data_IF_206913785229
#
_entry.id   IF_206913785229
#
_cell.length_a   1.000
_cell.length_b   1.000
_cell.length_c   1.000
_cell.angle_alpha   90.00
_cell.angle_beta   90.00
_cell.angle_gamma   90.00
#
_symmetry.space_group_name_H-M   'P 1'
#
loop_
_entity.id
_entity.type
_entity.pdbx_description
1 polymer ?
#
# COMPACT_ATOMS: atom_id res chain seq x y z
N UNK A 1 -8.76 29.50 -3.80
CA UNK A 1 -9.15 30.24 -4.58
C UNK A 1 -9.57 30.01 -6.61
N UNK A 2 -10.80 30.43 -6.48
CA UNK A 2 -10.98 30.03 -7.82
C UNK A 2 -10.36 31.44 -9.04
N UNK A 3 -10.32 32.33 -8.67
CA UNK A 3 -9.62 33.45 -9.22
C UNK A 3 -8.36 33.50 -9.62
N UNK A 4 -7.41 32.40 -9.32
CA UNK A 4 -6.12 32.16 -9.41
C UNK A 4 -6.27 30.89 -10.07
N UNK A 5 -6.88 30.28 -10.30
CA UNK A 5 -6.80 28.97 -10.99
C UNK A 5 -7.41 29.47 -12.77
N UNK A 6 -8.01 30.25 -12.52
CA UNK A 6 -8.25 31.03 -14.11
C UNK A 6 -7.40 32.03 -14.62
N UNK A 7 -6.39 32.69 -13.79
CA UNK A 7 -5.58 33.58 -14.11
C UNK A 7 -4.39 32.67 -15.01
N UNK A 8 -4.50 31.60 -13.97
CA UNK A 8 -3.10 30.71 -14.65
C UNK A 8 -3.44 30.01 -16.12
N UNK A 9 -5.07 29.82 -16.10
CA UNK A 9 -5.05 29.51 -17.54
C UNK A 9 -5.14 29.74 -18.54
N UNK A 10 -5.80 31.29 -18.32
CA UNK A 10 -5.37 32.38 -19.14
C UNK A 10 -3.88 32.71 -19.66
N UNK A 11 -3.31 32.51 -19.10
CA UNK A 11 -1.69 32.85 -19.32
C UNK A 11 -1.07 31.40 -19.72
N UNK A 12 -1.66 30.66 -19.38
CA UNK A 12 -0.92 29.42 -20.60
C UNK A 12 -1.81 29.48 -21.99
N UNK A 13 -2.56 29.70 -21.60
CA UNK A 13 -3.88 29.83 -23.42
C UNK A 13 -3.09 30.80 -24.16
N UNK A 14 -2.76 32.18 -23.13
CA UNK A 14 -2.09 33.05 -24.47
C UNK A 14 -0.75 33.11 -24.28
N UNK A 15 0.10 31.84 -23.90
CA UNK A 15 1.34 31.40 -23.96
C UNK A 15 0.92 30.27 -25.24
N UNK A 16 0.73 29.46 -25.35
CA UNK A 16 -0.37 28.35 -26.40
C UNK A 16 -0.16 28.73 -27.26
N UNK A 17 -1.11 29.82 -28.13
CA UNK A 17 -1.40 31.06 -28.99
C UNK A 17 -0.15 31.32 -29.41
N UNK A 18 0.95 32.23 -28.36
CA UNK A 18 1.82 32.52 -29.13
C UNK A 18 3.08 31.69 -29.35
N UNK A 19 3.65 30.75 -28.58
CA UNK A 19 4.54 30.11 -28.91
C UNK A 19 4.71 28.39 -29.41
N UNK A 20 3.05 28.23 -29.18
CA UNK A 20 2.41 26.75 -29.70
C UNK A 20 2.92 25.88 -28.98
N UNK A 21 2.53 24.53 -28.89
CA UNK A 21 2.99 23.41 -28.16
C UNK A 21 4.60 22.89 -28.42
N UNK A 22 5.99 23.87 -27.60
CA UNK A 22 6.72 23.72 -27.98
C UNK A 22 7.25 22.80 -26.54
N UNK A 23 8.24 21.85 -26.93
CA UNK A 23 9.14 21.17 -25.51
C UNK A 23 9.39 22.05 -24.32
N UNK A 24 9.74 23.23 -24.14
CA UNK A 24 10.34 24.03 -23.01
C UNK A 24 8.25 23.73 -22.60
N UNK A 25 7.34 24.64 -23.23
CA UNK A 25 5.78 24.85 -22.36
C UNK A 25 5.31 23.43 -22.34
N UNK A 26 5.54 22.28 -22.39
CA UNK A 26 5.59 21.16 -22.20
C UNK A 26 6.38 20.57 -20.64
N UNK A 27 7.32 21.14 -20.52
CA UNK A 27 8.11 21.86 -19.42
C UNK A 27 7.60 22.17 -18.01
N UNK A 28 7.73 23.21 -19.01
CA UNK A 28 6.95 24.56 -17.55
C UNK A 28 5.74 24.13 -17.49
N UNK A 29 4.66 23.63 -18.09
CA UNK A 29 3.26 23.14 -17.58
C UNK A 29 2.63 22.17 -16.55
N UNK A 30 4.27 21.22 -16.86
CA UNK A 30 4.22 19.78 -16.07
C UNK A 30 5.01 20.57 -14.64
N UNK A 31 5.88 21.50 -14.93
CA UNK A 31 6.30 22.03 -13.51
C UNK A 31 5.52 22.80 -12.52
N UNK A 32 4.48 23.47 -13.48
CA UNK A 32 3.12 24.49 -13.05
C UNK A 32 2.05 23.13 -12.08
N UNK A 33 2.25 22.25 -12.94
CA UNK A 33 1.25 21.22 -12.53
C UNK A 33 1.40 20.37 -10.77
N UNK A 34 2.88 20.80 -11.19
CA UNK A 34 3.29 20.03 -9.53
C UNK A 34 3.51 21.00 -8.47
N UNK A 35 3.72 22.23 -8.71
CA UNK A 35 3.68 23.14 -7.83
C UNK A 35 2.12 23.42 -7.21
N UNK A 36 0.95 23.41 -7.91
CA UNK A 36 -0.28 23.33 -8.23
C UNK A 36 -0.64 22.24 -6.83
N UNK A 37 0.31 20.87 -6.77
CA UNK A 37 -0.17 19.97 -6.38
C UNK A 37 0.52 20.17 -4.86
N UNK A 38 1.61 20.78 -4.90
CA UNK A 38 2.22 21.18 -3.53
C UNK A 38 1.46 22.18 -2.65
N UNK A 39 1.07 23.29 -3.39
CA UNK A 39 0.15 24.21 -2.65
C UNK A 39 -1.14 23.98 -2.47
N UNK A 40 -1.65 22.47 -2.89
CA UNK A 40 -3.12 21.96 -2.82
C UNK A 40 -2.76 21.29 -1.29
N UNK A 41 -1.42 20.72 -1.21
CA UNK A 41 -1.21 20.29 -0.02
C UNK A 41 -1.20 20.75 1.21
N UNK A 42 -0.07 21.87 0.97
CA UNK A 42 -0.11 22.57 2.12
C UNK A 42 -1.54 23.52 2.78
N UNK A 43 -2.22 23.50 1.72
CA UNK A 43 -3.70 24.66 2.37
C UNK A 43 -4.53 23.39 3.12
N UNK A 44 -4.92 22.46 2.53
CA UNK A 44 -5.40 21.28 3.24
C UNK A 44 -4.13 21.00 4.68
N UNK A 45 -3.49 21.15 4.80
CA UNK A 45 -2.25 20.93 6.03
C UNK A 45 -2.71 22.49 6.62
N UNK A 46 -2.86 23.67 6.16
CA UNK A 46 -3.09 24.80 6.87
C UNK A 46 -4.57 25.20 7.22
N UNK A 47 -5.32 24.48 6.56
CA UNK A 47 -7.04 23.99 6.91
C UNK A 47 -6.65 22.96 8.25
N UNK A 48 -6.23 22.07 8.64
CA UNK A 48 -6.10 21.01 9.44
C UNK A 48 -5.97 22.16 10.47
N UNK A 49 -4.49 22.59 11.11
CA UNK A 49 -4.06 23.24 11.81
C UNK A 49 -4.92 24.68 12.38
N UNK A 50 -5.21 24.95 11.25
CA UNK A 50 -6.50 26.57 11.37
C UNK A 50 -7.70 26.09 10.80
N UNK A 51 -8.88 25.77 11.50
CA UNK A 51 -9.95 25.10 10.90
C UNK A 51 -10.65 26.83 10.50
N UNK A 52 -10.76 27.46 9.43
CA UNK A 52 -11.90 28.34 9.03
C UNK A 52 -12.97 27.56 8.43
N UNK A 53 -14.15 28.02 9.51
CA UNK A 53 -15.43 27.45 8.62
C UNK A 53 -16.42 27.73 9.52
N UNK A 54 -17.71 27.83 9.32
CA UNK A 54 -19.04 27.84 9.73
C UNK A 54 -19.04 26.73 11.27
N UNK A 55 -18.53 26.04 11.19
CA UNK A 55 -17.85 25.00 12.68
C UNK A 55 -17.06 24.54 13.24
N UNK A 56 -16.14 25.15 13.70
CA UNK A 56 -15.05 25.26 14.51
C UNK A 56 -14.62 23.94 14.77
N UNK A 57 -15.74 23.50 15.76
CA UNK A 57 -16.17 22.43 16.79
C UNK A 57 -15.75 21.01 16.23
N UNK A 58 -16.77 20.47 15.28
CA UNK A 58 -17.07 19.47 14.47
C UNK A 58 -16.09 18.85 14.08
N UNK A 59 -15.40 19.72 13.11
CA UNK A 59 -13.78 19.83 12.44
C UNK A 59 -12.75 18.95 13.32
N UNK A 60 -12.41 19.76 15.02
CA UNK A 60 -11.75 19.45 15.92
C UNK A 60 -11.64 18.16 16.23
N UNK A 61 -13.08 18.15 16.74
CA UNK A 61 -13.16 16.57 17.82
C UNK A 61 -13.10 15.79 16.58
N UNK A 62 -13.29 15.40 14.82
CA UNK A 62 -13.33 14.60 13.48
C UNK A 62 -11.70 14.33 13.43
N UNK A 63 -11.34 15.51 13.98
CA UNK A 63 -9.08 15.67 13.43
C UNK A 63 -8.73 14.37 15.02
N UNK A 64 -9.42 14.75 16.27
CA UNK A 64 -8.63 14.06 17.45
C UNK A 64 -9.02 12.76 17.57
N UNK A 65 -10.33 12.79 17.17
CA UNK A 65 -11.42 10.67 16.80
C UNK A 65 -10.19 10.30 15.81
N UNK A 66 -9.95 11.55 14.63
CA UNK A 66 -9.29 10.37 13.40
C UNK A 66 -7.78 10.10 13.99
N UNK A 67 -7.13 10.71 14.84
CA UNK A 67 -5.50 10.85 15.71
C UNK A 67 -5.93 9.09 16.28
N UNK A 68 -6.56 9.04 17.39
CA UNK A 68 -6.99 8.02 17.84
C UNK A 68 -6.92 6.73 17.61
N UNK A 69 -8.68 6.75 16.53
CA UNK A 69 -8.26 5.18 15.88
C UNK A 69 -7.18 5.16 15.18
N UNK A 70 -6.13 5.85 14.91
CA UNK A 70 -5.24 5.78 13.92
C UNK A 70 -3.87 5.26 15.04
N UNK A 71 -4.16 5.73 16.13
CA UNK A 71 -3.36 4.86 17.33
C UNK A 71 -4.28 3.24 17.44
N UNK A 72 -5.37 3.19 17.69
CA UNK A 72 -6.08 2.00 18.03
C UNK A 72 -5.31 0.83 16.44
N UNK A 73 -5.76 1.40 15.81
CA UNK A 73 -5.16 0.39 15.04
C UNK A 73 -4.05 0.10 14.17
N UNK A 74 -3.00 1.11 14.56
CA UNK A 74 -1.45 0.97 14.59
C UNK A 74 -1.38 -0.30 15.14
N UNK A 75 -1.69 -0.28 17.10
CA UNK A 75 -1.17 -1.52 17.98
C UNK A 75 -2.36 -2.49 17.50
N UNK A 76 -3.50 -2.73 17.44
CA UNK A 76 -4.08 -4.03 16.39
C UNK A 76 -2.75 -4.32 15.44
N UNK A 77 -2.64 -3.68 14.49
CA UNK A 77 -1.79 -3.75 13.23
C UNK A 77 -0.41 -4.56 13.68
N UNK A 78 0.05 -3.87 14.94
CA UNK A 78 1.14 -4.69 15.12
C UNK A 78 1.01 -5.54 15.65
N UNK A 79 -0.33 -6.48 16.53
CA UNK A 79 -0.41 -7.58 16.73
C UNK A 79 -0.60 -8.83 16.01
N UNK A 80 -1.37 -8.50 15.10
CA UNK A 80 -1.54 -8.87 13.51
C UNK A 80 -0.27 -9.09 12.63
N UNK A 81 0.92 -8.30 12.28
CA UNK A 81 2.11 -8.39 11.97
C UNK A 81 2.73 -9.52 13.06
N UNK A 82 2.74 -9.67 13.99
CA UNK A 82 3.71 -10.34 14.83
C UNK A 82 2.79 -11.92 14.79
N UNK A 83 1.83 -11.92 14.60
CA UNK A 83 0.89 -13.56 14.43
C UNK A 83 1.35 -13.78 12.88
N UNK A 84 1.16 -13.00 12.18
CA UNK A 84 1.81 -13.42 10.69
C UNK A 84 3.46 -14.29 10.38
N UNK A 85 4.05 -13.30 11.31
CA UNK A 85 5.46 -13.83 11.46
C UNK A 85 5.55 -14.63 12.40
N UNK A 86 5.19 -15.32 13.78
CA UNK A 86 5.19 -16.15 13.79
C UNK A 86 4.24 -17.37 12.68
N UNK A 87 3.65 -17.30 12.44
CA UNK A 87 2.89 -17.88 11.35
C UNK A 87 3.83 -18.61 10.56
N UNK A 88 4.55 -17.98 10.05
CA UNK A 88 5.65 -18.13 8.71
C UNK A 88 6.57 -18.73 9.49
N UNK A 89 6.97 -18.30 11.13
CA UNK A 89 8.23 -19.40 11.17
C UNK A 89 7.72 -20.85 12.04
N UNK A 90 6.83 -20.63 12.61
CA UNK A 90 5.98 -22.14 13.12
C UNK A 90 6.07 -23.12 12.58
N UNK A 91 4.68 -22.62 11.22
CA UNK A 91 4.13 -23.61 10.41
C UNK A 91 4.81 -23.62 8.99
N UNK A 92 5.80 -22.77 8.33
CA UNK A 92 6.17 -22.65 6.91
C UNK A 92 7.37 -23.05 6.98
N UNK A 93 8.41 -22.48 8.35
CA UNK A 93 9.83 -22.66 7.79
C UNK A 93 10.27 -23.96 8.53
N UNK A 94 9.63 -24.90 9.56
CA UNK A 94 9.93 -25.79 9.87
C UNK A 94 9.49 -26.72 9.55
N UNK A 95 9.61 -27.96 8.92
CA UNK A 95 9.59 -29.61 8.76
C UNK A 95 10.10 -29.99 9.62
N UNK A 96 9.40 -30.83 10.25
CA UNK A 96 7.87 -30.86 11.03
C UNK A 96 7.46 -29.67 11.53
N UNK A 97 6.46 -29.28 11.33
CA UNK A 97 5.40 -28.09 11.97
C UNK A 97 5.43 -27.68 13.57
N UNK A 98 6.26 -27.16 14.44
CA UNK A 98 5.86 -27.19 15.45
C UNK A 98 4.84 -26.97 15.94
N UNK A 99 3.67 -26.16 15.51
CA UNK A 99 2.68 -25.80 16.19
C UNK A 99 1.88 -24.71 15.40
N UNK A 100 0.83 -25.15 14.26
CA UNK A 100 -0.08 -25.11 13.48
C UNK A 100 -0.94 -23.65 14.43
N UNK A 101 -0.33 -23.02 15.01
CA UNK A 101 -0.76 -21.49 15.60
C UNK A 101 -2.85 -21.22 15.27
N UNK A 102 -2.23 -20.19 14.01
CA UNK A 102 -3.39 -19.74 13.40
C UNK A 102 -4.55 -20.57 13.17
N UNK A 103 -3.91 -21.72 12.16
CA UNK A 103 -4.94 -22.41 12.05
C UNK A 103 -5.67 -23.25 13.20
N UNK A 104 -4.84 -23.88 14.09
CA UNK A 104 -5.91 -24.25 15.24
C UNK A 104 -6.64 -23.33 15.67
N UNK A 105 -6.28 -22.00 15.78
CA UNK A 105 -6.89 -20.61 16.50
C UNK A 105 -8.43 -20.81 15.33
N UNK A 106 -8.01 -20.55 14.30
CA UNK A 106 -9.44 -20.80 13.18
C UNK A 106 -10.82 -22.19 13.18
N UNK A 107 -9.74 -23.46 13.33
CA UNK A 107 -10.43 -24.15 13.78
C UNK A 107 -11.34 -24.08 14.82
N UNK A 108 -10.97 -23.48 16.27
CA UNK A 108 -11.86 -23.82 17.56
C UNK A 108 -12.90 -22.75 17.04
N UNK A 109 -12.32 -21.55 16.19
CA UNK A 109 -13.39 -20.32 16.43
C UNK A 109 -14.75 -21.19 15.46
N UNK A 110 -14.10 -21.66 14.51
CA UNK A 110 -15.16 -22.60 13.52
C UNK A 110 -15.94 -23.41 14.05
N UNK A 111 -15.31 -23.94 14.98
CA UNK A 111 -16.24 -25.18 15.79
C UNK A 111 -17.53 -24.29 16.55
N UNK A 112 -17.29 -22.90 16.88
CA UNK A 112 -18.14 -22.67 18.06
C UNK A 112 -19.52 -21.88 17.01
N UNK A 113 -18.92 -21.16 15.87
CA UNK A 113 -19.87 -20.46 14.91
C UNK A 113 -18.93 -20.96 13.75
N UNK A 114 -19.35 -20.94 12.36
CA UNK A 114 -18.98 -21.30 11.35
C UNK A 114 -18.01 -19.96 10.46
N UNK A 115 -18.93 -19.10 10.65
CA UNK A 115 -18.58 -17.50 10.47
C UNK A 115 -17.80 -16.75 11.06
N UNK A 116 -17.46 -17.28 12.17
CA UNK A 116 -15.98 -16.38 12.69
C UNK A 116 -14.69 -17.09 12.36
N UNK A 117 -14.35 -18.61 12.05
CA UNK A 117 -13.35 -19.14 11.30
C UNK A 117 -12.85 -18.26 10.15
N UNK A 118 -14.47 -17.78 9.32
CA UNK A 118 -13.93 -17.52 7.95
C UNK A 118 -13.71 -16.02 8.03
N UNK A 119 -14.38 -15.47 8.92
CA UNK A 119 -14.30 -13.49 9.14
C UNK A 119 -13.00 -13.30 9.68
N UNK A 120 -12.06 -14.39 10.44
CA UNK A 120 -10.98 -14.03 11.48
C UNK A 120 -10.18 -14.29 10.32
N UNK A 121 -10.51 -15.56 9.11
CA UNK A 121 -9.45 -15.92 8.20
C UNK A 121 -9.45 -14.36 7.06
N UNK A 122 -11.04 -14.06 6.41
CA UNK A 122 -11.00 -12.48 5.64
C UNK A 122 -10.27 -11.30 6.40
N UNK A 123 -10.25 -11.37 8.24
CA UNK A 123 -9.57 -10.16 8.57
C UNK A 123 -7.66 -10.47 8.19
N UNK A 124 -7.21 -11.57 8.74
CA UNK A 124 -6.13 -11.92 7.94
C UNK A 124 -5.45 -11.37 7.03
N UNK A 125 -6.18 -12.16 5.48
CA UNK A 125 -6.09 -12.08 4.25
C UNK A 125 -5.86 -10.34 3.97
N UNK A 126 -6.99 -9.54 4.62
CA UNK A 126 -7.29 -8.08 4.15
C UNK A 126 -6.29 -7.31 4.71
N UNK A 127 -5.95 -8.04 5.93
CA UNK A 127 -4.70 -6.84 6.31
C UNK A 127 -3.61 -7.16 5.80
N UNK A 128 -3.12 -8.27 5.15
CA UNK A 128 -1.42 -8.61 4.27
C UNK A 128 -2.72 -7.84 2.99
N UNK A 129 -3.11 -7.74 2.51
CA UNK A 129 -3.98 -7.02 1.21
C UNK A 129 -3.62 -5.32 1.42
N UNK A 130 -3.88 -4.98 2.36
CA UNK A 130 -3.79 -3.82 2.92
C UNK A 130 -2.55 -3.08 2.68
N UNK A 131 -1.24 -4.25 3.59
CA UNK A 131 -0.38 -3.58 3.90
C UNK A 131 0.66 -3.74 2.26
N UNK A 132 0.20 -4.41 1.81
CA UNK A 132 0.93 -4.53 0.25
C UNK A 132 0.26 -3.17 -0.50
N UNK A 133 -1.16 -2.60 -0.32
CA UNK A 133 -1.45 -1.48 -0.76
C UNK A 133 -0.58 -0.14 -0.45
N UNK A 134 -0.53 -0.11 0.72
CA UNK A 134 0.43 0.89 1.47
C UNK A 134 1.74 0.80 0.91
N UNK A 135 2.29 -0.87 0.62
CA UNK A 135 3.79 -0.02 0.58
C UNK A 135 4.03 0.13 -1.44
N UNK A 136 2.49 -0.58 -1.97
CA UNK A 136 2.58 0.49 -3.46
C UNK A 136 2.31 2.10 -3.48
N UNK A 137 2.09 2.31 -2.40
CA UNK A 137 1.81 4.07 -2.52
C UNK A 137 2.70 4.66 -1.61
N UNK A 138 3.67 3.82 -0.87
CA UNK A 138 5.10 3.93 -0.26
C UNK A 138 6.04 4.15 -1.07
N UNK A 139 6.01 3.07 -1.83
CA UNK A 139 7.45 2.97 -2.68
C UNK A 139 7.49 2.85 -3.55
N UNK A 140 7.85 3.77 -4.55
CA UNK A 140 7.93 4.11 -5.78
C UNK A 140 9.36 3.37 -6.34
N UNK A 141 9.50 2.46 -7.25
CA UNK A 141 10.62 2.06 -7.77
C UNK A 141 10.92 2.46 -9.30
N UNK A 142 12.64 3.06 -9.48
CA UNK A 142 12.73 3.00 -11.00
C UNK A 142 13.10 1.67 -11.15
N UNK A 143 12.26 1.11 -12.01
CA UNK A 143 12.82 -0.26 -12.04
C UNK A 143 13.35 -0.43 -13.39
N UNK A 144 14.18 -1.19 -13.88
CA UNK A 144 14.99 -0.85 -15.05
C UNK A 144 13.97 -0.50 -16.60
N UNK A 145 12.98 -0.81 -16.97
CA UNK A 145 12.29 -1.13 -17.88
C UNK A 145 11.12 0.26 -17.57
N UNK A 146 10.57 0.55 -16.14
CA UNK A 146 9.81 1.54 -15.96
C UNK A 146 9.61 2.02 -14.60
N UNK A 147 9.37 3.61 -14.69
CA UNK A 147 9.16 4.57 -13.63
C UNK A 147 7.56 4.01 -12.35
N UNK A 148 7.96 3.06 -11.60
CA UNK A 148 7.12 3.44 -10.69
C UNK A 148 6.77 4.64 -10.33
N UNK A 149 5.77 6.05 -10.20
CA UNK A 149 5.62 6.72 -9.53
C UNK A 149 4.48 6.42 -8.44
N UNK A 150 5.19 7.16 -7.28
CA UNK A 150 4.65 7.03 -6.03
C UNK A 150 2.72 7.71 -6.07
N UNK A 151 2.04 6.77 -6.01
CA UNK A 151 0.43 7.31 -5.95
C UNK A 151 -0.08 8.10 -4.73
N UNK A 152 -0.48 9.69 -5.48
CA UNK A 152 -0.59 10.43 -4.39
C UNK A 152 -2.34 10.56 -4.72
N UNK A 153 -2.90 11.06 -3.55
CA UNK A 153 -4.47 11.43 -3.83
C UNK A 153 -4.71 12.57 -4.30
N UNK A 154 -5.44 12.21 -5.43
CA UNK A 154 -5.99 13.63 -6.48
C UNK A 154 -5.01 14.19 -7.39
N UNK A 155 -3.71 13.37 -6.97
CA UNK A 155 -2.58 13.90 -8.35
C UNK A 155 -2.06 13.33 -9.07
N UNK A 156 -2.68 11.87 -8.74
CA UNK A 156 -2.06 10.66 -9.63
C UNK A 156 -2.06 10.75 -11.43
N UNK A 157 -1.12 10.87 -11.84
CA UNK A 157 -1.96 10.48 -13.68
C UNK A 157 -2.38 8.99 -13.92
N UNK A 158 -3.35 9.20 -15.08
CA UNK A 158 -4.30 8.15 -14.80
C UNK A 158 -3.37 7.12 -15.55
N UNK A 159 -2.19 7.06 -16.39
CA UNK A 159 -1.49 6.08 -16.32
C UNK A 159 -0.75 5.42 -15.82
N UNK A 160 -0.60 6.08 -14.68
CA UNK A 160 0.30 5.87 -13.33
C UNK A 160 -0.81 4.89 -12.04
N UNK A 161 -1.78 5.50 -12.30
CA UNK A 161 -2.25 5.07 -11.48
C UNK A 161 -2.69 3.68 -11.89
N UNK A 162 -3.23 3.47 -13.32
CA UNK A 162 -3.27 2.12 -14.26
C UNK A 162 -2.68 1.45 -13.87
N UNK A 163 -1.05 2.01 -13.99
CA UNK A 163 -0.10 0.89 -13.85
C UNK A 163 -0.19 0.13 -12.72
N UNK A 164 -0.09 1.22 -11.86
CA UNK A 164 0.06 0.76 -10.05
C UNK A 164 -0.84 -0.55 -9.79
N UNK A 165 -2.10 -0.23 -10.26
CA UNK A 165 -3.22 -0.96 -10.02
C UNK A 165 -2.93 -2.58 -10.81
N UNK A 166 -2.15 -2.36 -12.02
CA UNK A 166 -1.64 -3.60 -12.18
C UNK A 166 -0.80 -4.59 -11.16
N UNK A 167 -0.05 -3.62 -11.47
CA UNK A 167 1.03 -4.31 -9.74
C UNK A 167 0.35 -4.97 -9.03
N UNK A 168 -1.12 -4.22 -8.04
CA UNK A 168 -1.74 -4.49 -7.20
C UNK A 168 -2.41 -5.99 -7.10
N UNK A 169 -3.05 -6.16 -8.60
CA UNK A 169 -3.31 -7.02 -8.97
C UNK A 169 -2.66 -8.46 -9.22
N UNK A 170 -1.28 -8.28 -9.76
CA UNK A 170 -0.48 -9.29 -9.95
C UNK A 170 0.24 -9.55 -8.46
N UNK A 171 -0.29 -8.69 -7.25
CA UNK A 171 0.36 -8.67 -5.78
C UNK A 171 -0.86 -9.52 -5.13
N UNK A 172 -2.03 -9.22 -5.55
CA UNK A 172 -2.99 -9.76 -4.93
C UNK A 172 -2.92 -11.41 -5.60
N UNK A 173 -2.28 -11.90 -6.47
CA UNK A 173 -2.57 -13.41 -6.73
C UNK A 173 -1.41 -14.28 -5.96
N UNK A 174 -0.48 -13.29 -5.71
CA UNK A 174 0.56 -13.99 -4.93
C UNK A 174 0.13 -13.87 -3.02
N UNK A 175 -0.32 -12.81 -2.70
CA UNK A 175 -1.60 -12.54 -1.56
C UNK A 175 -1.55 -13.91 -1.41
N UNK A 176 -2.62 -14.24 -2.10
CA UNK A 176 -3.68 -15.24 -2.15
C UNK A 176 -3.35 -16.75 -2.36
N UNK A 177 -2.27 -17.08 -2.92
CA UNK A 177 -1.63 -17.96 -3.08
C UNK A 177 -0.70 -18.23 -1.57
N UNK A 178 -0.01 -17.42 -1.10
CA UNK A 178 0.48 -17.75 0.46
C UNK A 178 -0.30 -17.69 1.38
N UNK A 179 -1.79 -16.93 1.16
CA UNK A 179 -2.78 -17.62 1.82
C UNK A 179 -3.51 -18.91 1.86
N UNK A 180 -3.12 -19.41 0.80
CA UNK A 180 -3.46 -20.97 0.49
C UNK A 180 -2.56 -22.35 1.15
N UNK A 181 -1.27 -21.60 1.27
CA UNK A 181 -0.19 -22.29 1.59
C UNK A 181 0.03 -22.49 3.38
N UNK A 182 -0.19 -20.76 3.54
CA UNK A 182 0.19 -20.85 5.52
C UNK A 182 -1.35 -21.36 6.22
N UNK A 183 -2.50 -21.29 5.73
CA UNK A 183 -3.51 -21.90 5.82
C UNK A 183 -3.98 -23.08 5.33
N UNK A 184 -3.30 -23.94 4.81
CA UNK A 184 -3.62 -25.36 4.41
C UNK A 184 -4.37 -26.23 5.51
N UNK A 185 -3.92 -26.56 6.61
CA UNK A 185 -4.47 -27.04 7.44
C UNK A 185 -6.33 -26.75 7.88
N UNK A 186 -6.45 -25.26 7.59
CA UNK A 186 -7.87 -24.70 7.81
C UNK A 186 -8.53 -24.70 6.46
N UNK A 187 -8.26 -24.93 5.80
CA UNK A 187 -8.11 -24.48 3.99
C UNK A 187 -8.95 -25.65 3.48
N UNK A 188 -8.37 -26.80 4.00
CA UNK A 188 -8.79 -28.22 3.53
C UNK A 188 -9.85 -28.16 3.24
N UNK A 189 -9.88 -29.23 2.44
CA UNK A 189 -11.01 -29.73 1.06
C UNK A 189 -11.78 -27.88 1.17
N UNK A 190 -11.24 -27.00 1.18
CA UNK A 190 -11.45 -26.00 -0.13
C UNK A 190 -11.04 -26.14 -1.23
N UNK A 191 -11.64 -25.53 -2.27
CA UNK A 191 -11.53 -25.29 -3.86
C UNK A 191 -9.94 -24.73 -4.30
N UNK A 192 -10.15 -23.45 -3.46
CA UNK A 192 -8.38 -22.66 -3.28
C UNK A 192 -7.54 -23.47 -2.88
N UNK A 193 -7.31 -24.71 -2.08
CA UNK A 193 -6.14 -25.64 -1.42
C UNK A 193 -6.13 -26.40 -2.98
N UNK A 194 -7.42 -26.98 -3.76
CA UNK A 194 -6.88 -28.03 -4.90
C UNK A 194 -6.27 -26.82 -6.40
N UNK A 195 -6.85 -25.86 -6.30
CA UNK A 195 -5.89 -24.94 -7.28
C UNK A 195 -4.58 -24.83 -6.89
N UNK A 196 -4.36 -24.09 -5.65
CA UNK A 196 -2.99 -23.61 -5.25
C UNK A 196 -2.29 -24.60 -5.06
N UNK A 197 -2.98 -25.81 -4.40
CA UNK A 197 -2.00 -26.67 -3.76
C UNK A 197 -1.49 -27.74 -4.82
N UNK A 198 -2.60 -28.58 -5.64
CA UNK A 198 -2.38 -29.60 -6.49
C UNK A 198 -2.09 -29.06 -8.03
N UNK A 199 -2.69 -28.54 -8.65
CA UNK A 199 -2.69 -27.57 -9.83
C UNK A 199 -1.49 -26.99 -10.23
N UNK A 200 -1.23 -25.98 -9.42
CA UNK A 200 -0.11 -25.01 -9.15
C UNK A 200 1.25 -25.95 -9.24
N UNK A 201 1.29 -26.60 -7.99
CA UNK A 201 2.83 -27.55 -8.05
C UNK A 201 3.06 -28.56 -9.16
N UNK A 202 2.00 -28.89 -9.93
CA UNK A 202 1.96 -29.43 -11.33
C UNK A 202 2.50 -29.12 -12.13
N UNK A 203 2.66 -27.98 -12.82
CA UNK A 203 2.76 -26.90 -13.48
C UNK A 203 4.26 -26.95 -14.03
N UNK A 204 4.94 -27.47 -14.99
CA UNK A 204 5.95 -28.09 -15.30
C UNK A 204 6.89 -26.37 -15.61
N UNK A 205 8.15 -26.43 -14.86
CA UNK A 205 8.78 -25.06 -14.88
C UNK A 205 8.50 -24.21 -13.36
N UNK A 206 7.31 -23.94 -13.11
CA UNK A 206 7.15 -23.58 -11.66
C UNK A 206 7.15 -24.51 -10.67
N UNK A 207 6.71 -25.73 -10.41
CA UNK A 207 6.95 -26.75 -9.84
C UNK A 207 8.23 -26.35 -8.85
N UNK A 208 9.74 -26.01 -9.39
CA UNK A 208 10.86 -26.13 -8.92
C UNK A 208 10.77 -24.54 -7.72
N UNK A 209 9.91 -23.50 -8.12
CA UNK A 209 10.33 -22.39 -7.26
C UNK A 209 9.47 -22.91 -6.04
N UNK A 210 8.19 -23.79 -6.12
CA UNK A 210 7.07 -23.88 -5.72
C UNK A 210 7.15 -25.17 -4.58
N UNK A 211 8.51 -25.96 -4.60
CA UNK A 211 8.94 -27.27 -3.72
C UNK A 211 9.74 -26.49 -2.78
N UNK A 212 10.34 -25.42 -3.38
CA UNK A 212 11.58 -24.80 -2.38
C UNK A 212 10.90 -23.35 -1.62
N UNK A 213 9.57 -23.00 -1.47
CA UNK A 213 9.17 -22.21 -1.14
C UNK A 213 9.86 -20.55 -1.36
N UNK A 214 10.45 -20.54 -2.32
CA UNK A 214 11.38 -19.14 -2.73
C UNK A 214 10.83 -18.06 -2.33
N UNK A 215 9.36 -18.40 -3.07
CA UNK A 215 8.60 -17.00 -2.86
C UNK A 215 8.36 -16.50 -1.36
N UNK A 216 7.89 -17.42 -0.19
CA UNK A 216 7.98 -16.99 0.97
C UNK A 216 9.26 -16.89 1.88
N UNK A 217 10.59 -16.89 1.32
CA UNK A 217 11.68 -16.22 1.06
C UNK A 217 12.22 -15.36 0.85
N UNK A 218 11.71 -14.81 -0.35
CA UNK A 218 11.74 -13.25 -1.01
C UNK A 218 10.95 -12.76 -0.11
N UNK A 219 9.45 -12.74 0.54
CA UNK A 219 8.74 -11.55 1.44
C UNK A 219 9.43 -11.85 2.57
N UNK A 220 9.63 -12.44 2.84
CA UNK A 220 10.43 -12.70 4.57
C UNK A 220 11.84 -11.36 4.48
N UNK A 221 12.34 -11.76 3.28
CA UNK A 221 13.61 -10.73 3.24
C UNK A 221 13.13 -9.47 3.02
N UNK A 222 12.53 -9.66 1.82
CA UNK A 222 12.22 -7.90 2.07
C UNK A 222 11.19 -7.44 2.91
N UNK A 223 10.47 -7.87 3.92
CA UNK A 223 10.03 -7.61 5.74
C UNK A 223 10.93 -7.52 6.04
N UNK A 224 11.98 -8.07 6.23
CA UNK A 224 13.22 -7.77 6.67
C UNK A 224 13.93 -6.36 6.53
N UNK A 225 14.55 -6.22 5.48
CA UNK A 225 15.12 -5.01 4.45
C UNK A 225 13.92 -3.93 5.00
N UNK A 226 12.84 -3.79 4.27
CA UNK A 226 11.82 -2.87 4.77
C UNK A 226 12.10 -2.53 6.55
N UNK A 227 12.07 -3.41 7.01
CA UNK A 227 11.60 -3.08 8.82
C UNK A 227 13.04 -2.84 9.10
N UNK A 228 14.23 -3.46 8.82
CA UNK A 228 15.99 -2.72 9.35
C UNK A 228 15.64 -0.77 8.13
N UNK A 229 15.43 -0.90 6.94
CA UNK A 229 15.22 0.23 6.52
C UNK A 229 14.37 1.06 7.38
N UNK A 230 13.19 1.35 7.99
CA UNK A 230 12.61 1.92 9.03
C UNK A 230 12.83 1.89 9.96
N UNK A 231 13.87 0.96 10.50
CA UNK A 231 14.91 1.50 11.93
C UNK A 231 15.63 2.26 11.59
N UNK A 232 16.17 2.43 10.92
CA UNK A 232 17.03 3.29 10.32
C UNK A 232 17.36 4.76 9.92
N UNK A 233 16.30 4.53 8.82
CA UNK A 233 15.85 5.86 8.71
C UNK A 233 14.85 7.04 9.09
N UNK A 234 14.46 6.15 10.39
CA UNK A 234 13.73 6.66 11.55
C UNK A 234 12.34 7.04 10.69
N UNK A 235 11.34 7.84 11.89
CA UNK A 235 9.81 8.08 11.43
C UNK A 235 10.07 8.97 10.45
N UNK A 236 9.33 9.52 9.26
CA UNK A 236 9.45 10.52 7.64
C UNK A 236 9.31 11.48 8.69
N UNK A 237 10.51 12.39 8.96
CA UNK A 237 10.68 13.68 9.75
C UNK A 237 9.81 14.63 8.24
N UNK A 238 9.35 15.89 8.65
CA UNK A 238 8.53 16.37 7.67
C UNK A 238 9.92 17.51 7.40
N UNK A 239 10.56 16.96 6.25
CA UNK A 239 11.08 18.27 5.45
C UNK A 239 10.11 19.03 4.97
N UNK A 240 10.17 20.50 5.16
CA UNK A 240 9.80 21.14 4.67
C UNK A 240 10.76 21.24 3.19
N UNK A 241 10.25 20.87 2.08
CA UNK A 241 10.83 21.33 0.88
C UNK A 241 11.21 22.76 0.96
N UNK A 242 12.36 23.56 0.77
CA UNK A 242 12.34 25.01 0.51
C UNK A 242 12.03 25.11 -0.48
N UNK A 243 10.99 26.17 -0.66
CA UNK A 243 10.50 26.57 -1.44
C UNK A 243 11.19 26.53 -2.69
N UNK A 244 12.67 27.11 -2.30
CA UNK A 244 14.28 27.73 -3.33
C UNK A 244 14.21 26.32 -4.39
N UNK A 245 13.81 25.09 -3.45
CA UNK A 245 14.38 23.96 -4.54
C UNK A 245 13.00 23.34 -5.76
N UNK A 246 12.22 24.33 -5.51
CA UNK A 246 10.93 24.21 -6.75
C UNK A 246 11.39 25.35 -7.71
N UNK A 247 12.31 26.30 -7.40
CA UNK A 247 12.30 27.48 -8.24
C UNK A 247 13.41 27.13 -9.34
N UNK A 248 14.20 26.45 -8.62
CA UNK A 248 15.44 25.76 -9.15
C UNK A 248 15.71 25.07 -11.10
N UNK A 249 14.65 24.39 -11.10
CA UNK A 249 14.62 23.47 -11.80
C UNK A 249 13.71 24.07 -13.80
#
# INVERSE_FOLDING_TARGET
>A
PPSFRRLIAEVLQKEERERGRSWKWRRNTRALGNQMIVLEEDAVQLELVYPQGEDPEYKWVWMIMKYWLKLVVGILSIGVTISWILQIILYILISPPVSPLLNTAFTKADAVFPLFGTLLFALWAFYLQAAVIKGNFKFGLNLLLFRVHPMRRGATFMSSFLFNIALLLLASTAAVQFCSEAFALYAENSDILNIFGAQLTSLQGLSWLYNNSIFIYILLGMTLLTLIYLCVRGPDRWKREKPEGVYEM
#
